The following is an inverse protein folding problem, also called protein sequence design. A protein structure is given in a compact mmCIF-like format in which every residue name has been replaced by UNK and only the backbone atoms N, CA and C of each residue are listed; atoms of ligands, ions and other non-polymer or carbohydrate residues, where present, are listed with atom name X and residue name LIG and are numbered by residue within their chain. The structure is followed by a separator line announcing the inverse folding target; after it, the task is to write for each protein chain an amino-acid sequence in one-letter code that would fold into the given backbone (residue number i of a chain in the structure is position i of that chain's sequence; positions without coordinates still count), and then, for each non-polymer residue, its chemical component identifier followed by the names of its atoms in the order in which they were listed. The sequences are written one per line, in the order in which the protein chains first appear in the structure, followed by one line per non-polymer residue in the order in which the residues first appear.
data_IF_478926131204
#
_entry.id   IF_478926131204
#
_cell.length_a   1.000
_cell.length_b   1.000
_cell.length_c   1.000
_cell.angle_alpha   90.00
_cell.angle_beta   90.00
_cell.angle_gamma   90.00
#
_symmetry.space_group_name_H-M   'P 1'
#
loop_
_entity.id
_entity.type
_entity.pdbx_description
1 polymer ?
#
# COMPACT_ATOMS: atom_id res chain seq x y z
N UNK A 1 5.45 17.21 25.80
CA UNK A 1 5.77 16.58 24.71
C UNK A 1 4.98 15.08 24.69
N UNK A 2 3.76 15.13 25.53
CA UNK A 2 3.53 13.83 25.45
C UNK A 2 1.59 13.37 24.65
N UNK A 3 2.18 13.62 23.49
CA UNK A 3 0.67 13.85 22.76
C UNK A 3 0.59 12.78 21.10
N UNK A 4 1.93 13.15 20.79
CA UNK A 4 1.52 12.75 19.34
C UNK A 4 2.51 10.94 19.63
N UNK A 5 3.18 10.95 20.19
CA UNK A 5 3.98 9.68 20.45
C UNK A 5 2.97 8.72 21.23
N UNK A 6 2.26 9.10 21.90
CA UNK A 6 1.10 8.28 22.99
C UNK A 6 0.01 7.84 22.14
N UNK A 7 -0.23 8.81 21.07
CA UNK A 7 -1.58 8.59 19.89
C UNK A 7 -0.56 7.84 19.05
N UNK A 8 0.32 7.55 18.94
CA UNK A 8 0.87 6.65 17.65
C UNK A 8 0.80 5.31 19.02
N UNK A 9 1.36 5.30 19.82
CA UNK A 9 1.54 4.28 20.56
C UNK A 9 0.26 3.58 20.89
N UNK A 10 -0.71 4.13 21.27
CA UNK A 10 -2.07 3.85 21.38
C UNK A 10 -2.86 3.25 20.15
N UNK A 11 -2.73 3.67 18.94
CA UNK A 11 -2.98 3.25 17.67
C UNK A 11 -2.34 2.10 17.43
N UNK A 12 -0.78 1.81 17.74
CA UNK A 12 0.08 0.24 17.30
C UNK A 12 -0.30 -0.63 18.09
N UNK A 13 -1.43 -0.34 19.27
CA UNK A 13 -1.63 -1.38 20.22
C UNK A 13 -2.94 -1.43 19.83
N UNK A 14 -4.11 -1.26 18.94
CA UNK A 14 -5.14 -1.65 18.44
C UNK A 14 -5.05 -1.35 17.18
N UNK A 15 -4.71 -2.31 16.27
CA UNK A 15 -4.51 -2.43 14.74
C UNK A 15 -5.98 -2.40 14.60
N UNK A 16 -6.99 -2.74 14.95
CA UNK A 16 -8.41 -2.20 14.34
C UNK A 16 -8.66 -0.59 14.07
N UNK A 17 -7.78 0.26 15.14
CA UNK A 17 -8.63 1.34 15.00
C UNK A 17 -7.39 2.25 13.90
N UNK A 18 -6.36 1.54 13.09
CA UNK A 18 -5.34 1.41 11.79
C UNK A 18 -5.92 1.62 10.39
N UNK A 19 -7.28 0.48 10.10
CA UNK A 19 -8.14 0.37 8.94
C UNK A 19 -9.02 1.38 8.29
N UNK A 20 -8.81 2.79 9.25
CA UNK A 20 -9.40 4.02 8.61
C UNK A 20 -8.44 4.64 8.00
N UNK A 21 -8.10 4.76 6.44
CA UNK A 21 -7.39 5.99 5.63
C UNK A 21 -7.14 7.11 6.78
N UNK A 22 -8.33 7.98 6.97
CA UNK A 22 -8.17 9.91 7.33
C UNK A 22 -7.05 8.99 8.82
N UNK A 23 -7.03 8.21 9.47
CA UNK A 23 -6.29 8.30 10.86
C UNK A 23 -5.14 7.85 10.77
N UNK A 24 -4.68 7.02 9.38
CA UNK A 24 -3.82 6.95 8.77
C UNK A 24 -2.69 7.59 8.30
N UNK A 25 -3.68 8.54 7.30
CA UNK A 25 -2.86 9.95 7.09
C UNK A 25 -2.29 10.91 7.87
N UNK A 26 -3.01 10.82 9.43
CA UNK A 26 -2.81 11.77 10.26
C UNK A 26 -1.62 11.11 11.03
N UNK A 27 -1.82 10.65 10.99
CA UNK A 27 -0.27 9.57 11.71
C UNK A 27 0.64 9.90 10.91
N UNK A 28 0.63 9.16 9.58
CA UNK A 28 1.90 9.66 9.04
C UNK A 28 2.72 10.98 8.69
N UNK A 29 1.42 12.30 8.42
CA UNK A 29 1.49 13.33 8.70
C UNK A 29 2.13 13.91 10.02
N UNK A 30 1.68 13.61 11.41
CA UNK A 30 1.57 13.74 12.33
C UNK A 30 3.70 13.57 12.57
N UNK A 31 3.98 12.08 12.28
CA UNK A 31 4.88 11.69 12.27
C UNK A 31 5.95 12.39 11.16
N UNK A 32 5.93 12.71 10.42
CA UNK A 32 6.79 13.87 9.48
C UNK A 32 6.93 14.95 10.25
N UNK A 33 5.99 15.37 10.21
CA UNK A 33 6.11 16.67 11.25
C UNK A 33 7.02 16.54 12.82
N UNK A 34 7.17 15.56 13.28
CA UNK A 34 8.38 15.23 14.35
C UNK A 34 9.66 15.19 13.58
N UNK A 35 9.58 14.74 12.84
CA UNK A 35 11.09 14.61 11.90
C UNK A 35 11.95 16.22 11.92
N UNK A 36 10.34 17.07 11.13
CA UNK A 36 10.95 18.58 11.39
C UNK A 36 11.41 19.18 12.15
N UNK A 37 11.11 18.88 13.67
CA UNK A 37 11.36 19.79 14.43
C UNK A 37 12.82 20.35 14.32
N UNK A 38 13.21 21.12 14.75
CA UNK A 38 14.96 21.93 14.68
C UNK A 38 15.84 21.43 15.56
N UNK A 39 15.75 20.56 16.79
CA UNK A 39 16.37 20.62 17.84
C UNK A 39 15.87 18.78 18.31
N UNK A 40 15.53 18.38 17.08
CA UNK A 40 15.42 16.74 17.51
C UNK A 40 16.82 15.92 17.44
N UNK A 41 16.99 15.02 18.82
CA UNK A 41 17.80 14.68 18.73
C UNK A 41 18.26 13.01 18.11
N UNK A 42 19.41 12.67 17.76
CA UNK A 42 19.62 11.21 17.21
C UNK A 42 18.41 10.08 17.97
N UNK A 43 18.66 10.19 19.09
CA UNK A 43 18.14 8.94 20.26
C UNK A 43 16.18 9.03 19.40
N UNK A 44 16.32 10.41 19.80
CA UNK A 44 14.29 10.29 19.22
C UNK A 44 14.20 10.32 17.64
N UNK A 45 14.95 10.66 16.70
CA UNK A 45 14.70 10.04 15.54
C UNK A 45 15.09 9.10 14.89
N UNK A 46 15.68 7.84 16.13
CA UNK A 46 15.44 6.49 15.90
C UNK A 46 14.41 6.18 16.73
N UNK A 47 14.07 6.51 18.00
CA UNK A 47 12.85 5.80 18.38
C UNK A 47 11.68 5.97 17.09
N UNK A 48 11.24 7.54 16.70
CA UNK A 48 10.38 7.90 15.86
C UNK A 48 10.69 6.53 14.17
N UNK A 49 11.62 6.29 14.18
CA UNK A 49 11.71 5.18 12.91
C UNK A 49 11.59 4.01 13.34
N UNK A 50 11.82 3.41 14.53
CA UNK A 50 11.51 2.30 14.85
C UNK A 50 9.78 2.12 14.85
N UNK A 51 9.29 2.87 15.60
CA UNK A 51 7.80 2.95 15.53
C UNK A 51 6.96 2.77 14.26
N UNK A 52 7.62 3.68 13.20
CA UNK A 52 7.48 3.21 11.72
C UNK A 52 7.67 2.12 11.00
N UNK A 53 8.73 1.29 11.51
CA UNK A 53 8.73 0.00 11.17
C UNK A 53 8.21 -0.93 12.06
N UNK A 54 7.59 -0.92 13.31
CA UNK A 54 6.47 -1.17 13.51
C UNK A 54 4.77 -1.52 12.91
N UNK A 55 5.08 -0.08 12.68
CA UNK A 55 3.87 0.30 11.88
C UNK A 55 3.42 0.21 10.47
N UNK A 56 4.92 -0.20 9.76
CA UNK A 56 4.51 -0.57 8.15
C UNK A 56 4.88 -2.03 8.38
N UNK A 57 5.51 -3.18 9.78
CA UNK A 57 5.18 -4.57 9.74
C UNK A 57 3.52 -4.76 9.95
N UNK A 58 2.81 -3.74 10.80
CA UNK A 58 1.34 -4.27 10.78
C UNK A 58 0.73 -3.96 10.12
N UNK A 59 1.08 -2.75 9.00
CA UNK A 59 0.47 -2.65 7.56
C UNK A 59 0.80 -3.78 6.67
N UNK A 60 1.99 -4.19 6.64
CA UNK A 60 2.19 -5.92 5.65
C UNK A 60 1.34 -6.72 6.04
N UNK A 61 0.92 -6.65 7.31
CA UNK A 61 0.65 -8.40 7.96
C UNK A 61 -0.93 -8.39 8.23
N UNK A 62 -1.63 -7.05 8.23
CA UNK A 62 -2.92 -6.59 8.16
C UNK A 62 -4.13 -7.41 6.56
N UNK A 63 -4.84 -7.56 6.95
CA UNK A 63 -5.98 -8.13 6.08
C UNK A 63 -5.85 -7.27 4.58
N UNK A 64 -6.47 -6.17 4.90
CA UNK A 64 -6.51 -4.75 3.91
C UNK A 64 -5.08 -5.29 2.53
N UNK A 65 -3.73 -5.73 3.32
CA UNK A 65 -2.75 -5.97 2.14
C UNK A 65 -3.03 -6.46 0.50
N UNK A 66 -3.74 -7.68 1.08
CA UNK A 66 -4.79 -8.52 -0.03
C UNK A 66 -5.15 -7.26 -1.17
N UNK A 67 -5.69 -6.61 -0.40
CA UNK A 67 -6.20 -5.62 -1.77
C UNK A 67 -5.36 -4.31 -2.39
N UNK A 68 -3.96 -4.07 -1.65
CA UNK A 68 -3.01 -3.23 -2.14
C UNK A 68 -2.77 -3.86 -3.56
N UNK A 69 -1.94 -3.14 -4.44
CA UNK A 69 -1.13 -3.80 -5.90
C UNK A 69 -0.28 -3.86 -5.70
N UNK A 70 0.66 -5.33 -5.84
CA UNK A 70 1.90 -6.39 -5.78
C UNK A 70 3.04 -5.40 -5.57
N UNK A 71 3.09 -4.24 -6.77
CA UNK A 71 3.90 -3.20 -6.94
C UNK A 71 4.41 -2.13 -5.73
N UNK A 72 3.03 -1.50 -5.06
CA UNK A 72 3.31 -1.09 -4.45
C UNK A 72 3.48 -1.46 -2.83
N UNK A 73 2.98 -2.92 -2.67
CA UNK A 73 3.27 -3.91 -1.60
C UNK A 73 4.54 -3.37 -1.12
N UNK A 74 5.16 -4.79 -2.63
CA UNK A 74 6.74 -4.80 -3.09
C UNK A 74 7.91 -3.53 -2.65
N UNK A 75 7.31 -2.27 -2.95
CA UNK A 75 8.17 -0.93 -2.69
C UNK A 75 7.85 -0.71 -0.79
N UNK A 76 7.18 -1.24 -0.16
CA UNK A 76 7.07 -0.92 1.29
C UNK A 76 8.25 -2.07 1.97
N UNK A 77 8.03 -3.14 1.55
CA UNK A 77 8.66 -4.33 1.90
C UNK A 77 10.04 -3.80 1.69
N UNK A 78 10.38 -3.92 0.80
CA UNK A 78 12.17 -2.68 0.25
C UNK A 78 12.61 -2.22 1.15
N UNK A 79 11.67 -0.86 1.00
CA UNK A 79 12.11 0.16 2.35
C UNK A 79 11.87 -0.08 3.62
N UNK A 80 10.85 -0.84 3.70
CA UNK A 80 11.14 -1.43 5.68
C UNK A 80 12.39 -2.34 5.31
N UNK A 81 12.82 -3.17 4.73
CA UNK A 81 14.32 -3.85 4.63
C UNK A 81 15.04 -2.66 4.95
N UNK A 82 15.50 -2.02 3.99
CA UNK A 82 16.42 -0.85 4.42
C UNK A 82 16.17 -0.27 5.65
N UNK A 83 14.89 0.35 6.09
CA UNK A 83 14.84 1.03 7.45
C UNK A 83 15.38 0.35 8.89
N UNK A 84 15.22 -0.68 8.75
CA UNK A 84 15.67 -1.68 9.62
C UNK A 84 16.93 -1.99 9.53
N UNK A 85 17.59 -2.01 8.49
CA UNK A 85 19.09 -1.67 8.21
C UNK A 85 19.86 -0.52 9.00
N UNK A 86 19.08 0.79 8.54
CA UNK A 86 19.40 1.68 9.03
C UNK A 86 19.44 1.93 10.31
N UNK A 87 18.50 1.52 10.95
CA UNK A 87 17.95 1.95 12.23
C UNK A 87 19.16 1.19 13.03
N UNK A 88 19.78 -0.45 12.70
CA UNK A 88 20.56 -1.09 13.32
C UNK A 88 21.79 -0.78 13.19
N UNK A 89 22.02 0.66 12.39
CA UNK A 89 23.24 1.17 12.22
C UNK A 89 24.25 1.92 12.89
N UNK A 90 25.14 1.49 14.00
CA UNK A 90 25.39 2.11 15.12
C UNK A 90 26.30 3.66 14.56
N UNK A 91 26.45 3.61 13.59
CA UNK A 91 27.21 4.56 12.73
C UNK A 91 26.29 5.52 11.89
N UNK A 92 24.87 5.80 11.75
CA UNK A 92 23.82 6.11 11.36
C UNK A 92 23.55 7.45 11.56
N UNK A 93 24.01 8.71 11.34
CA UNK A 93 23.44 9.87 11.69
C UNK A 93 22.31 10.42 11.62
N UNK A 94 21.49 11.50 12.61
CA UNK A 94 20.83 12.40 12.73
C UNK A 94 19.96 12.33 11.32
N UNK A 95 20.62 12.71 10.32
CA UNK A 95 20.38 13.24 8.55
C UNK A 95 19.89 11.56 7.89
N UNK A 96 20.73 10.75 8.16
CA UNK A 96 20.11 9.55 7.73
C UNK A 96 19.30 8.96 8.22
N UNK A 97 18.77 8.86 9.75
CA UNK A 97 17.32 8.50 10.58
C UNK A 97 16.13 9.40 9.73
N UNK A 98 16.93 10.27 9.85
CA UNK A 98 15.60 11.24 9.10
C UNK A 98 14.99 10.71 7.31
N UNK A 99 16.23 10.89 7.25
CA UNK A 99 16.09 10.24 5.68
C UNK A 99 15.51 9.20 5.18
N UNK A 100 15.58 7.96 5.84
CA UNK A 100 15.16 6.64 5.94
C UNK A 100 13.59 7.16 6.37
N UNK A 101 13.32 7.69 7.74
CA UNK A 101 12.35 7.64 8.40
C UNK A 101 11.43 8.44 7.37
N UNK A 102 11.58 9.54 6.45
CA UNK A 102 10.74 9.83 5.22
C UNK A 102 10.70 9.13 3.88
N UNK A 103 11.48 8.44 4.06
CA UNK A 103 11.53 7.28 2.66
C UNK A 103 10.53 6.26 3.13
N UNK A 104 10.60 5.66 4.31
CA UNK A 104 9.47 4.83 5.13
C UNK A 104 7.88 5.36 5.01
N UNK A 105 7.37 6.47 5.51
CA UNK A 105 6.58 7.36 5.39
C UNK A 105 6.25 7.25 3.83
N UNK A 106 6.50 7.90 2.69
CA UNK A 106 6.77 8.26 1.43
C UNK A 106 6.38 6.44 1.14
N UNK A 107 6.89 5.69 1.53
CA UNK A 107 6.51 4.61 0.49
C UNK A 107 4.69 4.05 1.34
N UNK A 108 4.75 3.94 2.72
CA UNK A 108 3.21 3.82 3.23
C UNK A 108 2.42 4.66 2.84
N UNK A 109 2.72 5.59 2.33
CA UNK A 109 1.62 7.10 1.53
C UNK A 109 1.29 6.09 -0.11
N UNK A 110 1.87 5.28 -0.70
CA UNK A 110 2.24 5.02 -1.69
C UNK A 110 2.10 3.23 -2.17
N UNK A 111 1.23 3.01 -0.68
CA UNK A 111 0.30 1.64 -0.85
C UNK A 111 -0.85 2.26 -1.89
N UNK A 112 -1.00 1.54 -2.62
CA UNK A 112 -2.01 1.82 -3.98
C UNK A 112 -3.20 0.32 -3.79
N UNK A 113 -4.55 0.88 -3.76
CA UNK A 113 -5.42 -0.34 -3.80
C UNK A 113 -5.55 -0.59 -5.21
N UNK A 114 -5.65 -1.92 -4.95
CA UNK A 114 -6.31 -2.68 -6.77
C UNK A 114 -7.36 -2.30 -7.61
N UNK A 115 -7.62 -2.44 -8.36
CA UNK A 115 -9.08 -2.29 -9.20
C UNK A 115 -9.80 -3.30 -9.02
N UNK A 116 -11.14 -2.97 -8.08
CA UNK A 116 -12.09 -4.23 -8.18
C UNK A 116 -12.63 -4.56 -9.40
N UNK A 117 -12.09 -5.58 -10.08
CA UNK A 117 -12.30 -6.61 -11.14
C UNK A 117 -13.41 -7.59 -11.72
N UNK A 118 -14.23 -7.69 -10.13
CA UNK A 118 -15.00 -9.18 -9.67
C UNK A 118 -16.76 -8.78 -10.88
N UNK A 119 -17.00 -7.33 -11.57
CA UNK A 119 -17.65 -7.25 -12.61
C UNK A 119 -17.45 -7.85 -13.33
N UNK A 120 -16.16 -7.29 -13.91
CA UNK A 120 -15.20 -7.28 -15.39
C UNK A 120 -14.94 -8.59 -15.49
N UNK A 121 -14.94 -9.60 -14.42
CA UNK A 121 -14.50 -11.25 -14.16
C UNK A 121 -15.99 -11.83 -14.42
N UNK A 122 -16.61 -11.40 -13.58
CA UNK A 122 -17.85 -11.89 -14.04
C UNK A 122 -18.31 -11.91 -15.54
N UNK A 123 -18.37 -10.39 -16.50
CA UNK A 123 -19.10 -10.26 -17.54
C UNK A 123 -18.45 -10.93 -18.54
N UNK A 124 -16.49 -11.12 -18.31
CA UNK A 124 -15.48 -12.25 -19.09
C UNK A 124 -16.07 -13.65 -19.36
N UNK A 125 -16.61 -14.33 -18.04
CA UNK A 125 -17.45 -15.43 -18.02
C UNK A 125 -18.50 -15.78 -18.83
N UNK A 126 -19.22 -14.79 -18.95
CA UNK A 126 -20.48 -14.54 -19.43
C UNK A 126 -20.13 -14.78 -20.69
N UNK A 127 -19.31 -13.87 -21.67
CA UNK A 127 -18.98 -14.00 -22.65
C UNK A 127 -18.30 -15.31 -23.02
N UNK A 128 -17.45 -15.84 -22.27
CA UNK A 128 -16.95 -16.83 -22.69
C UNK A 128 -17.84 -17.89 -22.72
N UNK A 129 -18.88 -18.17 -21.89
CA UNK A 129 -19.68 -19.10 -22.32
C UNK A 129 -20.78 -18.84 -23.43
N UNK A 130 -21.37 -18.04 -23.80
CA UNK A 130 -21.62 -17.67 -24.91
C UNK A 130 -21.26 -17.73 -26.34
N UNK A 131 -19.75 -17.51 -25.95
CA UNK A 131 -18.88 -18.23 -26.92
C UNK A 131 -18.88 -19.93 -27.50
N UNK A 132 -19.32 -20.28 -26.49
CA UNK A 132 -19.42 -21.95 -26.32
C UNK A 132 -20.79 -21.89 -27.03
N UNK A 133 -21.57 -21.02 -27.92
CA UNK A 133 -23.09 -21.35 -28.14
C UNK A 133 -22.89 -20.59 -29.13
N UNK A 134 -21.83 -20.13 -30.51
CA UNK A 134 -21.72 -19.29 -31.13
C UNK A 134 -23.00 -19.25 -32.71
N UNK A 135 -23.26 -20.65 -32.76
CA UNK A 135 -23.62 -21.09 -33.99
C UNK A 135 -25.02 -20.12 -33.64
N UNK A 136 -25.99 -20.03 -32.43
CA UNK A 136 -27.25 -19.14 -32.12
C UNK A 136 -27.01 -18.04 -32.39
N UNK A 137 -26.00 -17.49 -32.93
CA UNK A 137 -25.77 -15.61 -32.75
C UNK A 137 -24.76 -15.25 -34.62
N UNK A 138 -25.25 -14.47 -34.82
CA UNK A 138 -25.01 -13.76 -36.07
C UNK A 138 -23.76 -13.70 -35.89
N UNK A 139 -22.75 -14.24 -37.56
CA UNK A 139 -21.14 -13.94 -37.13
C UNK A 139 -20.62 -12.43 -37.21
N UNK A 140 -21.64 -11.62 -37.81
CA UNK A 140 -20.54 -10.21 -37.48
C UNK A 140 -21.03 -9.86 -35.82
N UNK A 141 -22.00 -10.05 -35.08
CA UNK A 141 -22.13 -9.80 -33.40
C UNK A 141 -21.31 -10.53 -32.81
N UNK A 142 -20.82 -11.67 -33.51
CA UNK A 142 -19.83 -12.49 -32.82
C UNK A 142 -18.53 -11.80 -32.67
N UNK A 143 -18.74 -11.13 -34.10
CA UNK A 143 -16.83 -10.99 -33.92
C UNK A 143 -17.03 -9.85 -32.94
N UNK A 144 -18.10 -9.04 -32.89
CA UNK A 144 -17.74 -7.80 -32.37
C UNK A 144 -17.77 -8.08 -30.69
N UNK A 145 -18.44 -8.77 -30.41
CA UNK A 145 -18.11 -9.66 -29.04
C UNK A 145 -16.81 -10.40 -28.93
N UNK A 146 -16.02 -11.00 -29.45
CA UNK A 146 -14.72 -11.46 -29.29
C UNK A 146 -13.67 -10.30 -29.11
N UNK A 147 -13.91 -9.10 -29.63
CA UNK A 147 -13.17 -7.81 -29.94
C UNK A 147 -13.54 -6.83 -28.83
N UNK A 148 -14.41 -7.16 -27.56
CA UNK A 148 -14.81 -6.43 -26.43
C UNK A 148 -14.55 -7.17 -25.64
N UNK A 149 -14.66 -8.73 -25.53
CA UNK A 149 -14.12 -9.64 -24.57
C UNK A 149 -12.53 -9.35 -24.49
N UNK A 150 -11.97 -9.24 -26.44
CA UNK A 150 -10.09 -9.36 -26.24
C UNK A 150 -10.03 -7.73 -25.17
N UNK A 151 -10.50 -6.84 -25.51
CA UNK A 151 -9.97 -5.87 -24.99
C UNK A 151 -10.49 -5.70 -23.18
N UNK A 152 -11.55 -6.04 -22.94
CA UNK A 152 -11.74 -6.16 -21.28
C UNK A 152 -11.43 -7.73 -20.94
N UNK A 153 -10.43 -8.30 -21.37
CA UNK A 153 -9.49 -9.24 -20.71
C UNK A 153 -7.89 -8.28 -20.92
N UNK A 154 -8.04 -7.15 -21.76
CA UNK A 154 -6.62 -6.24 -21.60
C UNK A 154 -6.50 -5.32 -20.40
N UNK A 155 -8.04 -4.98 -20.48
CA UNK A 155 -7.84 -4.30 -18.92
C UNK A 155 -7.94 -4.69 -18.01
N UNK A 156 -8.31 -5.91 -17.67
CA UNK A 156 -7.95 -6.75 -16.61
C UNK A 156 -6.65 -6.76 -16.47
N UNK A 157 -5.70 -7.43 -17.21
CA UNK A 157 -4.11 -7.38 -17.31
C UNK A 157 -3.57 -6.25 -17.01
N UNK A 158 -3.98 -5.25 -16.91
CA UNK A 158 -3.25 -3.51 -16.17
C UNK A 158 -3.86 -3.27 -15.32
N UNK A 159 -5.10 -4.09 -14.93
CA UNK A 159 -5.36 -3.76 -13.39
C UNK A 159 -4.43 -4.40 -12.26
N UNK A 160 -4.17 -5.53 -13.05
CA UNK A 160 -3.01 -6.67 -12.14
C UNK A 160 -1.66 -5.97 -11.64
N UNK A 161 -1.29 -4.91 -12.38
CA UNK A 161 0.26 -4.45 -12.23
C UNK A 161 0.26 -3.56 -11.44
#
# INVERSE_FOLDING_TARGET
MQTALTLAESLLKDPSNMSDKETKEVVLSLSTTIQALKDLTLQEAKKQLLEMIQYADVLLTGEDIKQMTPKSVKALQTTLKQAKKVYKDEKATLEDIKAMHNTLVTAMKKLEVRLDTTELDHEISIDEDMLNHIDRYEPSSVAKLKDALQQAKDVKKTAKN
#
